data_IF_674677813994
#
_entry.id   IF_674677813994
#
_cell.length_a   1.000
_cell.length_b   1.000
_cell.length_c   1.000
_cell.angle_alpha   90.00
_cell.angle_beta   90.00
_cell.angle_gamma   90.00
#
_symmetry.space_group_name_H-M   'P 1'
#
loop_
_entity.id
_entity.type
_entity.pdbx_description
1 polymer ?
#
# COMPACT_ATOMS: atom_id res chain seq x y z
N UNK A 1 -15.30 -25.84 16.94
CA UNK A 1 -14.97 -25.27 17.64
C UNK A 1 -13.91 -24.38 16.74
N UNK A 2 -13.73 -22.78 16.92
CA UNK A 2 -12.78 -21.91 15.80
C UNK A 2 -10.95 -22.80 16.36
N UNK A 3 -10.42 -23.44 16.34
CA UNK A 3 -8.85 -23.79 16.41
C UNK A 3 -8.23 -22.40 16.92
N UNK A 4 -7.44 -22.01 17.68
CA UNK A 4 -7.01 -21.16 18.34
C UNK A 4 -5.10 -21.86 17.41
N UNK A 5 -4.32 -20.88 17.49
CA UNK A 5 -2.97 -20.93 16.98
C UNK A 5 -2.30 -19.63 17.51
N UNK A 6 -1.79 -20.84 18.51
CA UNK A 6 -0.56 -19.88 18.85
C UNK A 6 1.12 -19.87 18.64
N UNK A 7 1.55 -18.89 18.22
CA UNK A 7 2.83 -18.43 17.66
C UNK A 7 3.50 -17.06 18.02
N UNK A 8 5.05 -17.18 17.59
CA UNK A 8 5.62 -15.90 18.23
C UNK A 8 6.02 -14.98 16.76
N UNK A 9 6.15 -13.42 17.54
CA UNK A 9 6.34 -12.43 16.41
C UNK A 9 7.88 -11.78 17.40
N UNK A 10 8.98 -11.49 16.48
CA UNK A 10 10.06 -11.19 17.58
C UNK A 10 10.03 -11.49 19.39
N UNK A 11 9.60 -12.44 19.49
CA UNK A 11 9.57 -13.25 20.61
C UNK A 11 8.27 -12.98 21.47
N UNK A 12 7.72 -11.79 20.75
CA UNK A 12 6.07 -11.65 22.24
C UNK A 12 5.23 -12.85 21.34
N UNK A 13 4.35 -13.59 22.20
CA UNK A 13 3.37 -14.51 22.04
C UNK A 13 2.34 -13.74 21.49
N UNK A 14 2.05 -14.63 20.64
CA UNK A 14 0.60 -14.10 19.35
C UNK A 14 -0.48 -15.43 19.29
N UNK A 15 -1.79 -14.99 19.58
CA UNK A 15 -2.64 -15.89 18.87
C UNK A 15 -3.22 -15.45 17.63
N UNK A 16 -3.64 -16.50 16.69
CA UNK A 16 -4.27 -16.50 15.59
C UNK A 16 -5.66 -17.54 15.71
N UNK A 17 -6.47 -17.13 14.48
CA UNK A 17 -7.59 -17.37 14.34
C UNK A 17 -6.72 -18.23 12.95
N UNK A 18 -8.20 -20.34 12.69
CA UNK A 18 -6.94 -20.79 11.44
C UNK A 18 -7.58 -20.05 10.19
N UNK A 19 -6.66 -19.95 9.34
CA UNK A 19 -6.83 -19.55 7.77
C UNK A 19 -6.37 -18.17 8.08
N UNK A 20 -6.21 -17.39 9.08
CA UNK A 20 -5.36 -16.03 9.42
C UNK A 20 -4.05 -15.77 8.56
N UNK A 21 -4.41 -14.72 7.95
CA UNK A 21 -2.71 -14.28 7.50
C UNK A 21 -1.93 -14.09 8.45
N UNK A 22 -0.45 -14.22 8.60
CA UNK A 22 0.78 -13.41 9.68
C UNK A 22 0.51 -12.16 9.31
N UNK A 23 -0.60 -11.10 8.45
CA UNK A 23 -0.12 -9.35 8.55
C UNK A 23 -1.48 -9.41 9.25
N UNK A 24 -2.33 -10.16 9.61
CA UNK A 24 -4.02 -9.93 10.26
C UNK A 24 -3.99 -10.73 11.58
N UNK A 25 -3.22 -11.56 11.67
CA UNK A 25 -2.82 -12.03 12.87
C UNK A 25 -2.19 -11.17 13.45
N UNK A 26 -0.77 -10.36 13.23
CA UNK A 26 0.37 -9.35 13.81
C UNK A 26 -0.93 -8.17 14.01
N UNK A 27 -1.54 -7.53 13.29
CA UNK A 27 -2.52 -6.64 13.82
C UNK A 27 -3.65 -6.86 14.94
N UNK A 28 -4.13 -8.10 14.83
CA UNK A 28 -5.40 -8.33 15.82
C UNK A 28 -4.44 -7.99 17.50
N UNK A 29 -2.76 -8.70 17.18
CA UNK A 29 -2.09 -8.82 18.61
C UNK A 29 -1.13 -7.61 18.76
N UNK A 30 -1.66 -6.62 17.99
CA UNK A 30 -1.02 -5.03 18.39
C UNK A 30 0.55 -5.26 18.02
N UNK A 31 1.19 -5.81 16.84
CA UNK A 31 2.40 -5.86 15.91
C UNK A 31 1.89 -4.98 14.83
N UNK A 32 3.01 -4.23 14.71
CA UNK A 32 3.20 -3.57 12.94
C UNK A 32 4.09 -4.24 12.16
N UNK A 33 3.19 -4.68 10.61
CA UNK A 33 4.17 -5.16 9.40
C UNK A 33 4.15 -4.39 8.65
N UNK A 34 4.73 -3.52 7.99
CA UNK A 34 4.77 -2.47 6.85
C UNK A 34 4.43 -3.16 5.92
N UNK A 35 3.36 -2.63 4.78
CA UNK A 35 3.01 -3.17 4.06
C UNK A 35 1.78 -1.60 2.79
N UNK A 36 2.29 -1.63 1.82
CA UNK A 36 1.60 -0.72 0.68
C UNK A 36 0.15 -1.10 -0.43
N UNK A 37 0.79 -2.32 -0.48
CA UNK A 37 -0.31 -2.99 -1.54
C UNK A 37 -1.34 -3.86 -0.46
N UNK A 38 -1.52 -4.28 0.47
CA UNK A 38 -2.56 -4.69 1.34
C UNK A 38 -3.91 -3.60 1.86
N UNK A 39 -5.35 -4.43 1.55
CA UNK A 39 -6.18 -2.90 1.71
C UNK A 39 -7.00 -4.34 2.61
N UNK A 40 -7.24 -3.80 3.75
CA UNK A 40 -8.74 -4.54 4.33
C UNK A 40 -9.77 -4.94 3.34
N UNK A 41 -10.32 -6.01 3.23
CA UNK A 41 -11.98 -6.06 2.33
C UNK A 41 -11.36 -6.64 1.18
N UNK A 42 -9.74 -6.41 0.50
CA UNK A 42 -9.45 -7.21 -0.60
C UNK A 42 -8.58 -8.40 -0.34
N UNK A 43 -8.25 -9.01 -1.72
CA UNK A 43 -7.62 -10.42 -1.70
C UNK A 43 -6.05 -9.85 -2.12
N UNK A 44 -5.19 -10.15 -0.71
CA UNK A 44 -3.85 -9.84 -1.10
C UNK A 44 -3.21 -10.09 -2.78
N UNK A 45 -2.41 -8.97 -2.72
CA UNK A 45 -1.48 -9.04 -3.85
C UNK A 45 -0.08 -9.40 -3.85
N UNK A 46 0.49 -9.25 -2.81
CA UNK A 46 1.91 -9.97 -2.91
C UNK A 46 2.82 -9.08 -3.58
N UNK A 47 2.23 -7.68 -3.97
CA UNK A 47 2.98 -7.34 -4.84
C UNK A 47 4.23 -6.37 -4.52
N UNK A 48 4.11 -5.46 -3.50
CA UNK A 48 4.97 -4.83 -3.04
C UNK A 48 6.36 -5.22 -2.13
N UNK A 49 5.78 -6.00 -0.85
CA UNK A 49 7.10 -7.19 -0.85
C UNK A 49 7.67 -6.36 0.60
N UNK A 50 6.90 -5.03 0.88
CA UNK A 50 7.26 -4.95 2.23
C UNK A 50 6.46 -5.43 3.28
N UNK A 51 5.64 -6.09 3.25
CA UNK A 51 5.41 -7.17 4.18
C UNK A 51 6.03 -8.33 4.41
N UNK A 52 7.27 -8.45 3.92
CA UNK A 52 8.09 -9.79 4.13
C UNK A 52 9.04 -9.58 5.67
N UNK A 53 8.43 -10.97 5.97
CA UNK A 53 9.05 -11.71 7.11
C UNK A 53 9.75 -13.15 7.36
N UNK A 54 10.80 -13.08 8.03
CA UNK A 54 10.87 -14.59 8.41
C UNK A 54 10.74 -15.58 9.59
N UNK A 55 10.89 -16.60 8.98
CA UNK A 55 10.37 -17.55 10.01
C UNK A 55 10.87 -19.09 9.32
N UNK A 56 12.04 -19.77 9.82
CA UNK A 56 12.50 -20.76 10.11
C UNK A 56 13.54 -20.39 8.60
N UNK A 57 14.20 -19.25 8.73
CA UNK A 57 15.06 -19.12 7.70
C UNK A 57 14.77 -18.72 6.25
N UNK A 58 13.45 -19.15 5.84
CA UNK A 58 13.04 -18.40 4.97
C UNK A 58 12.33 -16.99 4.74
N UNK A 59 12.25 -16.10 4.23
CA UNK A 59 11.36 -15.20 3.83
C UNK A 59 10.01 -15.42 2.78
N UNK A 60 8.93 -14.63 3.65
CA UNK A 60 7.49 -14.67 3.13
C UNK A 60 6.81 -13.60 3.44
N UNK A 61 6.10 -12.83 2.74
CA UNK A 61 4.65 -12.08 2.91
C UNK A 61 3.78 -12.16 3.75
N UNK A 62 3.90 -12.11 4.82
CA UNK A 62 2.92 -11.82 5.51
C UNK A 62 1.47 -11.44 5.34
N UNK A 63 1.38 -10.86 4.42
CA UNK A 63 -0.13 -10.63 3.98
C UNK A 63 -0.73 -11.53 3.15
N UNK A 64 -0.02 -12.79 2.68
CA UNK A 64 -0.71 -13.84 1.78
C UNK A 64 -0.57 -15.10 2.53
N UNK A 65 0.38 -15.28 3.69
CA UNK A 65 0.56 -16.50 4.02
C UNK A 65 0.05 -16.92 5.23
N UNK A 66 -0.70 -17.81 5.66
CA UNK A 66 -1.29 -18.19 6.73
C UNK A 66 -0.30 -18.56 7.81
N UNK A 67 -0.76 -18.27 8.96
CA UNK A 67 -0.33 -18.63 10.47
C UNK A 67 -0.88 -20.14 10.54
N UNK A 68 0.84 -20.58 11.54
CA UNK A 68 0.61 -22.43 11.44
C UNK A 68 0.89 -22.11 13.10
N UNK A 69 0.50 -23.27 13.71
CA UNK A 69 0.50 -23.42 15.21
C UNK A 69 2.50 -23.21 15.56
N UNK A 70 2.44 -22.85 16.19
CA UNK A 70 4.19 -22.85 16.72
C UNK A 70 5.20 -21.91 15.91
N UNK A 71 4.53 -21.72 15.02
CA UNK A 71 5.76 -20.62 14.50
C UNK A 71 6.09 -19.66 14.87
N UNK A 72 7.22 -19.29 14.70
CA UNK A 72 8.09 -18.13 15.04
C UNK A 72 8.46 -17.35 14.09
N UNK A 73 8.39 -15.74 14.11
CA UNK A 73 8.45 -15.08 13.32
C UNK A 73 9.21 -14.03 13.71
N UNK A 74 10.16 -13.67 12.69
CA UNK A 74 11.10 -12.62 12.51
C UNK A 74 10.65 -11.23 11.90
N UNK A 75 10.30 -10.24 12.61
CA UNK A 75 9.81 -8.78 11.74
C UNK A 75 10.38 -7.85 11.78
N UNK A 76 11.32 -7.31 12.74
CA UNK A 76 12.30 -6.59 13.24
C UNK A 76 13.59 -6.62 12.85
N UNK A 77 14.12 -7.74 12.36
CA UNK A 77 15.35 -7.81 11.84
C UNK A 77 16.37 -6.80 11.32
N UNK A 78 17.61 -6.29 11.48
CA UNK A 78 18.12 -5.46 10.99
C UNK A 78 18.48 -5.94 9.00
N UNK A 79 18.45 -7.20 8.96
CA UNK A 79 18.08 -7.52 7.57
C UNK A 79 16.79 -6.88 6.53
N UNK A 80 15.65 -7.05 7.21
CA UNK A 80 14.38 -6.98 7.37
C UNK A 80 14.37 -5.49 6.86
N UNK A 81 14.98 -4.63 7.80
CA UNK A 81 14.56 -3.70 7.71
C UNK A 81 15.53 -2.35 7.07
N UNK A 82 16.29 -2.89 6.82
CA UNK A 82 17.23 -2.90 5.22
C UNK A 82 16.81 -2.95 4.03
N UNK A 83 15.96 -4.25 3.72
CA UNK A 83 15.40 -4.83 2.91
C UNK A 83 14.34 -3.69 2.47
N UNK A 84 13.33 -3.35 3.55
CA UNK A 84 12.17 -2.57 3.66
C UNK A 84 12.72 -0.82 2.96
N UNK A 85 14.04 -0.53 3.28
CA UNK A 85 14.62 0.41 3.37
C UNK A 85 14.86 0.79 1.56
N UNK A 86 15.30 -0.30 1.17
CA UNK A 86 15.64 -0.66 -0.09
C UNK A 86 14.24 -0.84 -1.38
N UNK A 87 13.83 -1.37 -1.09
CA UNK A 87 11.71 -1.40 -1.09
C UNK A 87 11.46 0.20 -1.34
N UNK A 88 11.47 0.80 -0.54
CA UNK A 88 10.62 2.21 -0.26
C UNK A 88 11.56 3.12 -0.95
N UNK A 89 13.00 3.04 -1.51
CA UNK A 89 13.75 3.99 -2.24
C UNK A 89 14.14 3.62 -3.72
N UNK A 90 13.35 2.66 -4.03
CA UNK A 90 12.96 1.99 -5.02
C UNK A 90 11.60 2.76 -6.06
N UNK A 91 10.53 2.27 -4.76
CA UNK A 91 9.23 2.98 -5.60
C UNK A 91 9.77 4.29 -5.67
N UNK A 92 10.51 5.31 -4.53
CA UNK A 92 10.57 6.78 -5.11
C UNK A 92 11.40 6.96 -6.04
N UNK A 93 12.38 6.35 -6.78
CA UNK A 93 13.21 6.63 -7.49
C UNK A 93 12.55 6.20 -9.01
N UNK A 94 11.53 5.09 -9.33
CA UNK A 94 10.89 5.14 -10.14
C UNK A 94 9.17 5.47 -10.33
N UNK A 95 9.08 6.62 -10.05
CA UNK A 95 8.28 7.36 -10.05
C UNK A 95 8.49 9.13 -9.62
N UNK A 96 7.51 9.62 -10.40
CA UNK A 96 8.21 11.01 -9.53
C UNK A 96 7.45 11.68 -8.63
N UNK A 97 7.47 11.21 -7.74
CA UNK A 97 6.92 11.65 -6.68
C UNK A 97 7.55 12.83 -5.70
N UNK A 98 7.01 14.29 -6.14
CA UNK A 98 6.82 15.30 -5.68
C UNK A 98 6.07 15.83 -4.42
N UNK A 99 6.28 15.11 -3.85
CA UNK A 99 5.64 15.44 -2.37
C UNK A 99 5.04 17.27 -2.08
N UNK A 100 5.86 18.34 -2.13
CA UNK A 100 5.67 19.61 -1.79
C UNK A 100 4.37 20.04 -3.08
N UNK A 101 4.04 19.35 -4.24
CA UNK A 101 3.12 19.92 -4.63
C UNK A 101 2.09 19.00 -4.50
N UNK A 102 2.12 17.72 -4.32
CA UNK A 102 1.17 16.51 -4.08
C UNK A 102 0.23 16.61 -3.22
N UNK A 103 -1.45 16.64 -3.56
CA UNK A 103 -2.39 16.99 -2.41
C UNK A 103 -2.66 15.49 -1.47
N UNK A 104 -2.01 14.47 -1.73
CA UNK A 104 -1.70 13.14 -1.23
C UNK A 104 -0.71 13.76 0.17
N UNK A 105 0.36 14.41 0.20
CA UNK A 105 1.09 14.76 1.25
C UNK A 105 0.69 14.39 2.54
N UNK A 106 1.10 13.91 3.52
CA UNK A 106 0.61 14.15 4.87
C UNK A 106 -0.28 12.75 4.80
N UNK A 107 -0.98 12.35 3.60
CA UNK A 107 -1.58 11.23 3.84
C UNK A 107 -1.56 10.07 2.84
N UNK A 108 -0.24 10.20 2.47
CA UNK A 108 0.75 9.40 1.77
C UNK A 108 1.23 8.27 2.45
N UNK A 109 1.18 6.97 2.09
CA UNK A 109 1.26 6.15 3.10
C UNK A 109 2.75 5.79 2.41
N UNK A 110 3.42 5.89 1.36
CA UNK A 110 4.71 5.89 0.54
C UNK A 110 5.63 6.92 1.39
N UNK A 111 5.00 8.16 1.81
CA UNK A 111 5.81 9.30 2.13
C UNK A 111 5.79 8.64 3.59
N UNK A 112 4.72 8.43 4.61
CA UNK A 112 4.88 8.08 5.86
C UNK A 112 5.71 7.15 5.98
N UNK A 113 6.06 6.22 5.43
CA UNK A 113 7.22 5.05 5.41
C UNK A 113 8.78 5.54 4.52
N UNK A 114 8.84 6.89 4.03
CA UNK A 114 9.62 7.37 3.51
C UNK A 114 10.23 8.28 5.11
N UNK A 115 9.39 9.04 5.88
CA UNK A 115 9.80 9.31 7.28
C UNK A 115 9.66 7.88 8.28
N UNK A 116 9.42 7.00 8.35
CA UNK A 116 9.30 5.92 9.15
C UNK A 116 11.17 5.25 9.14
N UNK A 117 11.48 5.47 7.80
CA UNK A 117 12.64 4.06 7.63
C UNK A 117 13.66 5.49 7.28
N UNK A 118 13.77 6.79 7.82
CA UNK A 118 14.40 7.75 7.49
C UNK A 118 15.27 7.74 6.12
N UNK A 119 14.51 7.58 5.26
CA UNK A 119 15.32 8.01 4.12
C UNK A 119 15.05 9.33 3.92
N UNK A 120 16.35 10.20 3.60
CA UNK A 120 16.99 11.49 2.84
C UNK A 120 17.35 11.54 1.45
N UNK A 121 18.25 10.94 1.34
CA UNK A 121 18.15 10.32 -0.32
C UNK A 121 18.56 8.82 -0.37
N UNK A 122 17.36 8.22 -1.74
CA UNK A 122 17.82 7.36 -2.04
C UNK A 122 19.47 6.44 -2.45
N UNK A 123 19.20 5.33 -2.40
CA UNK A 123 21.02 4.53 -2.59
C UNK A 123 21.06 4.72 -3.97
N UNK A 124 19.67 4.71 -4.93
CA UNK A 124 19.36 3.97 -6.33
C UNK A 124 18.88 5.70 -7.37
N UNK A 125 19.52 5.37 -8.17
CA UNK A 125 19.38 7.00 -9.27
C UNK A 125 18.31 7.03 -9.33
N UNK A 126 17.78 7.87 -9.86
CA UNK A 126 16.11 8.59 -9.98
C UNK A 126 16.07 8.11 -11.66
N UNK A 127 15.03 7.74 -11.97
CA UNK A 127 14.82 6.82 -13.52
C UNK A 127 13.37 8.11 -13.98
N UNK A 128 13.42 8.88 -13.48
CA UNK A 128 12.45 10.19 -14.28
C UNK A 128 11.41 9.74 -15.16
N UNK A 129 10.94 8.62 -15.05
CA UNK A 129 9.95 8.39 -16.45
C UNK A 129 9.12 9.09 -16.81
N UNK A 130 8.76 9.50 -18.04
CA UNK A 130 8.04 10.00 -18.99
C UNK A 130 6.75 9.10 -18.90
N UNK A 131 5.71 9.28 -17.91
CA UNK A 131 4.22 9.14 -17.84
C UNK A 131 3.15 10.00 -17.49
N UNK A 132 2.03 9.59 -18.56
CA UNK A 132 1.19 10.90 -18.60
C UNK A 132 0.48 10.56 -17.69
N UNK A 133 -0.33 11.77 -17.02
CA UNK A 133 -1.35 12.01 -16.47
C UNK A 133 -2.72 12.02 -17.40
N UNK A 134 -3.83 10.65 -17.05
CA UNK A 134 -4.88 10.68 -17.17
C UNK A 134 -5.81 10.83 -16.80
N UNK A 135 -6.80 11.97 -17.22
CA UNK A 135 -7.68 12.83 -16.73
C UNK A 135 -8.93 12.87 -17.99
N UNK A 136 -8.73 11.21 -18.36
CA UNK A 136 -9.99 10.87 -18.91
C UNK A 136 -11.84 10.85 -18.10
N UNK A 137 -11.40 10.49 -17.32
CA UNK A 137 -12.68 10.55 -15.93
C UNK A 137 -12.80 12.12 -15.77
N UNK A 138 -14.19 11.91 -15.50
CA UNK A 138 -15.25 13.24 -15.10
C UNK A 138 -14.67 14.15 -13.55
N UNK A 139 -14.53 12.69 -12.89
CA UNK A 139 -14.81 12.82 -11.11
C UNK A 139 -13.41 12.49 -10.89
N UNK A 140 -12.31 11.81 -10.98
CA UNK A 140 -10.94 11.64 -10.69
C UNK A 140 -9.45 12.11 -12.22
N UNK A 141 -8.67 11.71 -11.54
CA UNK A 141 -7.13 11.98 -12.21
C UNK A 141 -6.50 10.85 -11.82
N UNK A 142 -5.68 10.31 -12.89
CA UNK A 142 -4.65 8.75 -12.13
C UNK A 142 -3.32 9.42 -13.02
N UNK A 143 -2.33 9.42 -12.15
CA UNK A 143 -1.07 10.45 -12.61
C UNK A 143 -0.15 9.64 -12.23
N UNK A 144 0.13 8.64 -13.78
CA UNK A 144 0.68 7.23 -13.44
C UNK A 144 2.23 7.18 -13.29
N UNK A 145 3.00 8.74 -13.04
CA UNK A 145 4.33 9.03 -12.55
C UNK A 145 4.28 8.83 -11.01
N UNK A 146 2.99 9.07 -10.23
CA UNK A 146 2.81 8.78 -9.01
C UNK A 146 2.59 6.89 -8.54
N UNK A 147 2.74 6.12 -9.67
CA UNK A 147 1.21 5.29 -9.33
C UNK A 147 2.61 4.08 -9.10
N UNK A 148 2.75 3.27 -8.30
CA UNK A 148 3.40 2.43 -7.13
C UNK A 148 2.84 0.65 -7.45
N UNK A 149 1.75 0.83 -8.61
CA UNK A 149 1.30 -0.37 -9.13
C UNK A 149 1.37 -1.46 -8.48
N UNK A 150 0.87 -0.77 -6.85
CA UNK A 150 0.00 -1.80 -6.04
C UNK A 150 -1.15 -2.50 -6.28
N UNK A 151 -2.01 -2.02 -7.23
CA UNK A 151 -2.87 -3.33 -7.53
C UNK A 151 -4.66 -2.87 -6.59
N UNK A 152 -4.54 -1.90 -5.78
CA UNK A 152 -5.70 -1.39 -4.65
C UNK A 152 -6.64 -1.17 -5.60
N UNK A 153 -6.74 -0.40 -6.67
CA UNK A 153 -7.88 0.31 -7.75
C UNK A 153 -8.46 -0.80 -8.49
N UNK A 154 -7.40 -1.53 -8.88
CA UNK A 154 -8.09 -2.87 -10.17
C UNK A 154 -8.79 -3.61 -9.25
N UNK A 155 -8.14 -3.94 -7.72
CA UNK A 155 -9.19 -5.46 -6.74
C UNK A 155 -10.39 -4.70 -6.13
N UNK A 156 -10.26 -3.20 -5.76
CA UNK A 156 -11.09 -2.43 -5.18
C UNK A 156 -12.31 -1.42 -5.92
N UNK A 157 -12.27 -1.75 -6.81
CA UNK A 157 -13.13 -0.41 -7.24
C UNK A 157 -13.75 -1.25 -8.89
N UNK A 158 -15.26 -1.06 -8.98
CA UNK A 158 -16.02 -1.93 -10.16
C UNK A 158 -16.77 -1.54 -9.84
N UNK A 159 -17.64 -1.41 -11.02
CA UNK A 159 -19.07 -0.96 -11.30
C UNK A 159 -20.12 -1.88 -10.83
N UNK A 160 -21.38 -1.78 -11.24
CA UNK A 160 -22.52 -2.48 -10.48
C UNK A 160 -22.44 -4.00 -11.02
N UNK A 161 -21.55 -4.11 -12.09
CA UNK A 161 -21.73 -5.21 -12.98
C UNK A 161 -20.35 -6.17 -12.48
N UNK A 162 -19.83 -5.40 -11.73
CA UNK A 162 -18.42 -6.25 -11.54
C UNK A 162 -17.31 -6.33 -12.23
N UNK A 163 -17.03 -4.88 -13.49
CA UNK A 163 -15.95 -4.72 -13.97
C UNK A 163 -15.12 -3.58 -13.29
N UNK A 164 -13.98 -3.84 -13.43
CA UNK A 164 -12.79 -3.02 -13.16
C UNK A 164 -12.68 -1.45 -13.58
N UNK A 165 -13.03 -0.79 -12.91
CA UNK A 165 -12.76 0.64 -13.74
C UNK A 165 -11.45 1.28 -13.52
N UNK A 166 -10.31 0.06 -13.24
CA UNK A 166 -8.65 0.20 -13.38
C UNK A 166 -8.39 -1.04 -13.91
N UNK A 167 -7.43 -0.90 -15.31
CA UNK A 167 -6.96 -2.00 -15.66
C UNK A 167 -5.43 -1.98 -15.46
N UNK A 168 -4.43 -3.27 -15.14
CA UNK A 168 -3.06 -3.79 -15.75
C UNK A 168 -3.30 -3.90 -17.29
N UNK A 169 -2.43 -2.80 -18.15
CA UNK A 169 -1.60 -3.12 -19.05
C UNK A 169 0.05 -3.39 -19.33
N UNK A 170 -0.05 -3.56 -20.76
CA UNK A 170 0.72 -4.96 -20.52
C UNK A 170 2.17 -5.06 -19.64
N UNK A 171 3.81 -5.54 -19.85
CA UNK A 171 3.93 -6.47 -18.87
C UNK A 171 5.31 -5.88 -18.65
N UNK A 172 6.42 -6.46 -17.40
CA UNK A 172 7.51 -6.08 -17.34
C UNK A 172 7.98 -4.49 -16.63
N UNK A 173 8.30 -3.72 -17.29
CA UNK A 173 8.73 -2.52 -16.87
C UNK A 173 8.05 -1.76 -17.64
N UNK A 174 7.15 -1.69 -18.22
CA UNK A 174 6.25 -1.48 -19.29
C UNK A 174 4.34 -1.08 -18.56
N UNK A 175 4.40 -2.12 -17.70
CA UNK A 175 3.21 -2.65 -16.58
C UNK A 175 2.96 -0.60 -16.01
N UNK A 176 1.35 -0.79 -17.01
CA UNK A 176 0.64 0.34 -16.00
C UNK A 176 -0.47 0.17 -15.79
N UNK A 177 -0.90 0.79 -14.84
CA UNK A 177 -2.67 1.26 -14.69
C UNK A 177 -3.35 2.02 -15.33
N UNK A 178 -4.21 1.22 -16.06
CA UNK A 178 -5.26 2.58 -16.71
C UNK A 178 -6.45 2.35 -16.49
N UNK A 179 -7.02 3.52 -16.76
CA UNK A 179 -8.83 4.14 -16.51
C UNK A 179 -9.19 3.18 -17.82
N UNK A 180 -10.32 2.75 -17.09
CA UNK A 180 -11.45 2.34 -18.47
C UNK A 180 -11.97 3.40 -19.10
N UNK A 181 -11.88 3.77 -20.02
CA UNK A 181 -12.51 4.80 -20.79
C UNK A 181 -13.91 4.55 -20.97
N UNK A 182 -14.23 3.23 -20.92
CA UNK A 182 -15.78 2.73 -21.76
C UNK A 182 -16.46 2.45 -20.19
N UNK A 183 -16.47 2.83 -19.30
CA UNK A 183 -16.87 2.93 -18.34
C UNK A 183 -16.97 3.64 -16.81
N UNK A 184 -15.97 4.47 -17.19
CA UNK A 184 -15.28 5.02 -16.05
C UNK A 184 -16.54 6.15 -15.96
N UNK A 185 -17.06 6.72 -16.94
CA UNK A 185 -17.97 7.81 -16.74
C UNK A 185 -19.43 7.04 -15.66
N UNK A 186 -19.83 6.03 -15.39
CA UNK A 186 -20.65 4.95 -14.67
C UNK A 186 -19.69 5.15 -12.87
N UNK A 187 -18.80 6.03 -12.84
CA UNK A 187 -18.46 5.92 -11.66
C UNK A 187 -18.76 6.80 -10.45
N UNK A 188 -19.58 6.46 -9.51
CA UNK A 188 -20.45 7.30 -8.61
C UNK A 188 -18.94 7.98 -7.91
N UNK A 189 -19.70 9.34 -7.39
CA UNK A 189 -18.76 9.68 -6.22
C UNK A 189 -18.44 9.33 -4.69
N UNK A 190 -18.61 8.67 -4.74
CA UNK A 190 -18.69 7.56 -3.02
C UNK A 190 -17.40 6.56 -3.65
N UNK A 191 -17.30 6.26 -5.08
CA UNK A 191 -16.27 5.25 -5.56
C UNK A 191 -15.33 6.31 -6.13
N UNK A 192 -15.85 7.53 -6.62
CA UNK A 192 -14.25 8.59 -7.05
C UNK A 192 -13.42 8.80 -5.25
N UNK A 193 -14.12 8.72 -4.41
CA UNK A 193 -13.53 9.16 -2.89
C UNK A 193 -13.13 7.82 -2.55
N UNK A 194 -13.63 7.08 -2.86
CA UNK A 194 -12.74 5.39 -2.34
C UNK A 194 -11.71 5.54 -3.09
N UNK A 195 -11.59 5.62 -4.17
CA UNK A 195 -10.82 5.31 -4.97
C UNK A 195 -9.46 6.64 -4.47
N UNK A 196 -9.53 7.76 -4.22
CA UNK A 196 -8.64 8.71 -3.72
C UNK A 196 -8.23 7.94 -1.78
N UNK A 197 -9.10 7.36 -1.25
CA UNK A 197 -9.01 7.11 -0.59
C UNK A 197 -8.01 5.43 -0.34
N UNK A 198 -8.51 4.81 -1.21
CA UNK A 198 -7.66 3.44 -0.92
C UNK A 198 -6.47 3.58 -1.72
N UNK A 199 -5.73 4.70 -2.80
CA UNK A 199 -4.84 4.06 -3.28
C UNK A 199 -4.01 4.86 -2.19
N UNK A 200 -2.84 4.40 -2.18
CA UNK A 200 -1.94 4.80 -0.79
C UNK A 200 -0.56 5.92 -1.64
N UNK A 201 -1.09 6.02 -2.20
CA UNK A 201 0.24 7.44 -2.89
C UNK A 201 -0.89 8.50 -3.60
N UNK A 202 -0.45 9.58 -3.83
CA UNK A 202 -0.93 10.73 -4.72
C UNK A 202 -1.58 10.06 -6.16
N UNK A 203 -1.36 8.86 -6.55
CA UNK A 203 -1.58 8.44 -8.20
C UNK A 203 -3.18 8.68 -8.30
N UNK A 204 -4.23 8.83 -8.04
CA UNK A 204 -5.35 8.69 -7.73
C UNK A 204 -5.87 9.96 -7.08
N UNK A 205 -6.00 10.84 -7.48
CA UNK A 205 -6.77 11.65 -6.94
C UNK A 205 -8.09 12.65 -7.23
N UNK A 206 -8.96 13.30 -6.76
CA UNK A 206 -10.52 13.73 -7.06
C UNK A 206 -10.27 15.15 -7.42
N UNK A 207 -10.74 15.46 -8.61
CA UNK A 207 -10.81 16.80 -9.40
C UNK A 207 -11.41 17.69 -8.64
N UNK A 208 -11.12 18.96 -8.46
CA UNK A 208 -11.72 20.08 -7.79
C UNK A 208 -12.03 19.88 -6.43
N UNK A 209 -10.88 19.07 -5.61
CA UNK A 209 -10.86 19.02 -4.37
C UNK A 209 -9.33 19.29 -3.85
N UNK A 210 -8.45 20.24 -4.72
CA UNK A 210 -6.96 20.10 -4.51
C UNK A 210 -6.84 20.43 -3.21
N UNK A 211 -6.08 19.71 -1.59
CA UNK A 211 -5.18 20.15 -0.86
C UNK A 211 -6.77 20.48 0.37
N UNK A 212 -7.79 20.03 0.72
CA UNK A 212 -8.88 20.16 1.91
C UNK A 212 -8.31 20.28 2.90
N UNK A 213 -7.21 19.21 3.35
CA UNK A 213 -6.70 19.47 4.90
C UNK A 213 -5.66 20.23 5.17
N UNK A 214 -5.69 21.10 5.86
CA UNK A 214 -4.55 21.86 6.39
C UNK A 214 -3.44 20.85 6.85
N UNK A 215 -1.98 21.37 6.79
CA UNK A 215 -0.80 20.60 7.58
C UNK A 215 -1.46 20.95 9.20
N UNK A 216 -0.78 19.54 9.39
CA UNK A 216 -0.71 19.39 11.20
C UNK A 216 -2.11 18.69 11.59
N UNK A 217 -3.06 18.35 10.36
CA UNK A 217 -4.62 17.68 10.61
C UNK A 217 -4.72 16.48 9.90
N UNK A 218 -3.50 15.99 8.96
CA UNK A 218 -3.90 15.05 8.00
C UNK A 218 -3.01 14.25 8.75
N UNK A 219 -3.41 12.45 8.04
CA UNK A 219 -3.46 11.10 8.90
C UNK A 219 -2.16 11.50 9.74
N UNK A 220 -0.88 11.43 8.43
CA UNK A 220 0.52 11.26 9.31
C UNK A 220 1.30 12.47 9.70
N UNK A 221 0.67 13.55 10.36
CA UNK A 221 1.12 14.51 10.79
C UNK A 221 1.54 14.48 12.05
N UNK A 222 0.69 14.00 12.90
CA UNK A 222 0.39 13.56 14.25
C UNK A 222 1.38 12.36 14.52
N UNK A 223 0.45 11.58 13.95
CA UNK A 223 0.81 9.97 14.28
C UNK A 223 1.60 8.85 13.00
N UNK A 224 2.62 8.85 13.27
CA UNK A 224 3.48 8.24 11.97
C UNK A 224 3.09 7.06 12.06
N UNK A 225 3.07 6.38 10.70
CA UNK A 225 2.68 5.44 10.02
C UNK A 225 3.13 3.78 11.02
N UNK A 226 2.21 3.07 11.54
CA UNK A 226 2.70 2.33 12.49
C UNK A 226 2.84 2.21 13.64
N UNK A 227 2.40 4.05 13.99
CA UNK A 227 2.54 4.36 16.19
C UNK A 227 0.94 3.56 16.52
N UNK A 228 -0.17 4.01 15.30
CA UNK A 228 -1.13 3.55 15.99
C UNK A 228 -1.67 2.05 15.29
N UNK A 229 -2.09 1.30 15.85
CA UNK A 229 -2.35 0.11 15.31
C UNK A 229 -4.02 0.53 15.75
N UNK A 230 -4.75 0.73 14.50
CA UNK A 230 -6.03 1.21 14.24
C UNK A 230 -6.44 -0.68 14.50
N UNK A 231 -7.37 -0.74 15.77
CA UNK A 231 -8.01 -1.94 16.05
C UNK A 231 -9.41 -1.41 15.29
#
# INVERSE_FOLDING_TARGET
METTITFTIDGKACTAKSGQTILQAALDNGVYIPNLCHYDGLKPAGACRLCSVKSAGRYMAACHTPVNNGMVIENMTAELEDMRKAIIEMLFVEGNHLCPSCEKSGNCELQAMGYRYRMLVPRFPYLWPERKIDASSPKIFHDAGRCIKCKRCVRGLANKDGFSFFNLINRGMETRVKIDAAIISEMPDAQAEKAMKLCPVGAILRKETGFAQPVGTRKFDANPIGSILNK
#
